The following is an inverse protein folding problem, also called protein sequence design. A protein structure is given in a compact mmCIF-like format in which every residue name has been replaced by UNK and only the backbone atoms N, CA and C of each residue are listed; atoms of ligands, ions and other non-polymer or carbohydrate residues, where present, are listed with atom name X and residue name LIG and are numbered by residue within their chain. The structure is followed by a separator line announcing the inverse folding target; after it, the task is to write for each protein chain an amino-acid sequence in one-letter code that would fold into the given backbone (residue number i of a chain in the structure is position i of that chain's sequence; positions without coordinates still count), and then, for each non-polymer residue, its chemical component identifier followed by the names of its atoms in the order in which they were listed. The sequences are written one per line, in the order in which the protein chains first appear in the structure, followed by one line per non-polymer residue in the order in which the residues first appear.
data_IF_578400099271
#
_entry.id   IF_578400099271
#
_cell.length_a   1.000
_cell.length_b   1.000
_cell.length_c   1.000
_cell.angle_alpha   90.00
_cell.angle_beta   90.00
_cell.angle_gamma   90.00
#
_symmetry.space_group_name_H-M   'P 1'
#
loop_
_entity.id
_entity.type
_entity.pdbx_description
1 polymer ?
#
# COMPACT_ATOMS: atom_id res chain seq x y z
N UNK A 1 0.40 -7.53 -9.34
CA UNK A 1 2.22 -7.37 -9.58
C UNK A 1 3.15 -8.21 -8.20
N UNK A 2 4.55 -7.94 -9.09
CA UNK A 2 5.29 -8.26 -7.74
C UNK A 2 5.01 -7.65 -6.23
N UNK A 3 4.59 -5.95 -6.50
CA UNK A 3 4.72 -4.72 -5.72
C UNK A 3 3.62 -4.78 -4.76
N UNK A 4 2.00 -5.50 -5.37
CA UNK A 4 0.77 -5.92 -4.70
C UNK A 4 1.36 -7.54 -3.64
N UNK A 5 1.97 -7.96 -4.20
CA UNK A 5 2.35 -9.51 -3.48
C UNK A 5 3.28 -9.18 -2.61
N UNK A 6 4.20 -8.35 -2.51
CA UNK A 6 5.19 -7.73 -1.50
C UNK A 6 4.23 -7.23 -0.26
N UNK A 7 3.46 -6.11 -1.09
CA UNK A 7 2.44 -5.65 0.12
C UNK A 7 1.38 -6.27 1.19
N UNK A 8 0.83 -7.38 0.48
CA UNK A 8 -0.08 -8.10 0.93
C UNK A 8 0.47 -9.39 1.79
N UNK A 9 1.77 -9.77 1.74
CA UNK A 9 2.52 -10.49 1.99
C UNK A 9 2.99 -9.42 3.63
N UNK A 10 3.57 -8.19 3.43
CA UNK A 10 4.26 -7.25 4.28
C UNK A 10 2.90 -6.94 5.41
N UNK A 11 1.79 -6.69 4.83
CA UNK A 11 0.83 -6.22 5.60
C UNK A 11 -0.32 -7.62 6.39
N UNK A 12 0.44 -8.41 6.17
CA UNK A 12 -0.56 -9.86 6.78
C UNK A 12 0.36 -10.83 8.01
N UNK A 13 1.78 -10.35 7.46
CA UNK A 13 2.57 -10.87 8.85
C UNK A 13 3.21 -9.39 9.75
N UNK A 14 2.65 -8.58 9.38
CA UNK A 14 2.71 -7.14 10.07
C UNK A 14 0.63 -6.39 10.35
N UNK A 15 0.36 -5.47 11.68
CA UNK A 15 -0.80 -4.89 11.30
C UNK A 15 -0.54 -3.79 10.14
N UNK A 16 -1.94 -3.82 9.29
CA UNK A 16 -2.58 -3.14 8.55
C UNK A 16 -2.05 -1.43 8.98
N UNK A 17 -1.00 -0.95 8.48
CA UNK A 17 -0.73 0.85 8.83
C UNK A 17 -1.81 1.84 7.71
N UNK A 18 -1.71 2.31 9.46
CA UNK A 18 -2.48 3.67 8.58
C UNK A 18 -1.84 4.59 8.16
N UNK A 19 -0.23 5.15 7.40
CA UNK A 19 -0.10 5.50 6.52
C UNK A 19 1.25 4.46 5.79
N UNK A 20 1.51 5.19 4.73
CA UNK A 20 2.64 4.91 4.11
C UNK A 20 3.58 5.26 3.31
N UNK A 21 4.91 5.75 3.36
CA UNK A 21 5.18 6.63 2.31
C UNK A 21 6.11 5.73 1.95
N UNK A 22 6.07 6.54 -0.19
CA UNK A 22 7.03 5.38 -0.94
C UNK A 22 7.24 6.53 -1.76
N UNK A 23 8.47 5.86 -2.40
CA UNK A 23 8.74 6.49 -3.85
C UNK A 23 7.86 6.91 -4.92
N UNK A 24 8.22 7.87 -5.55
CA UNK A 24 7.18 7.95 -6.75
C UNK A 24 7.49 7.01 -8.01
N UNK A 25 6.98 5.78 -7.26
CA UNK A 25 6.63 4.50 -8.30
C UNK A 25 5.48 3.75 -8.78
N UNK A 26 5.31 4.20 -9.65
CA UNK A 26 4.05 3.43 -10.28
C UNK A 26 3.53 2.34 -10.22
N UNK A 27 4.15 1.45 -10.04
CA UNK A 27 3.93 -0.04 -9.67
C UNK A 27 3.65 -0.33 -7.73
N UNK A 28 4.32 0.60 -6.85
CA UNK A 28 3.95 0.78 -5.60
C UNK A 28 2.71 1.55 -5.47
N UNK A 29 2.13 2.84 -6.22
CA UNK A 29 1.19 3.46 -6.23
C UNK A 29 0.09 2.75 -6.75
N UNK A 30 0.02 1.75 -7.60
CA UNK A 30 -0.89 0.67 -7.87
C UNK A 30 -1.13 -0.10 -7.20
N UNK A 31 -0.51 -0.85 -6.56
CA UNK A 31 -0.71 -2.13 -5.81
C UNK A 31 -1.09 -1.49 -4.07
N UNK A 32 -1.09 -0.44 -4.28
CA UNK A 32 -1.35 0.29 -2.67
C UNK A 32 -3.36 0.62 -3.14
N UNK A 33 -3.34 1.50 -4.00
CA UNK A 33 -4.48 1.39 -4.64
C UNK A 33 -5.21 -0.23 -4.83
N UNK A 34 -4.99 -0.93 -5.71
CA UNK A 34 -5.54 -2.37 -5.26
C UNK A 34 -5.87 -2.83 -3.81
N UNK A 35 -4.82 -2.62 -3.11
CA UNK A 35 -5.30 -3.09 -1.38
C UNK A 35 -6.04 -2.52 -0.67
N UNK A 36 -6.09 -0.74 -1.12
CA UNK A 36 -7.31 -0.20 -0.52
C UNK A 36 -8.65 -0.16 -1.06
N UNK A 37 -8.81 -0.77 -2.26
CA UNK A 37 -9.90 -1.24 -2.61
C UNK A 37 -11.07 -2.75 -2.28
N UNK A 38 -9.73 -3.59 -1.67
CA UNK A 38 -9.55 -4.76 -0.80
C UNK A 38 -10.31 -4.63 0.67
N UNK A 39 -10.36 -3.56 0.89
CA UNK A 39 -10.38 -3.10 2.41
C UNK A 39 -11.54 -2.18 2.75
N UNK A 40 -11.59 -2.11 4.22
CA UNK A 40 -12.75 -1.21 4.24
C UNK A 40 -12.46 0.38 4.30
N UNK A 41 -13.11 1.47 3.76
CA UNK A 41 -13.23 2.78 3.84
C UNK A 41 -12.26 3.11 5.44
N UNK A 42 -13.03 2.83 6.81
CA UNK A 42 -12.28 3.19 7.48
C UNK A 42 -10.85 2.99 7.95
N UNK A 43 -10.24 1.84 6.86
CA UNK A 43 -9.25 1.03 7.15
C UNK A 43 -8.34 1.17 6.19
N UNK A 44 -8.59 2.16 5.55
CA UNK A 44 -7.38 2.55 3.97
C UNK A 44 -6.24 3.72 4.40
N UNK A 45 -5.87 2.71 3.70
CA UNK A 45 -4.21 3.19 3.74
C UNK A 45 -3.72 4.77 3.22
N UNK A 46 -3.55 5.25 3.91
CA UNK A 46 -2.95 6.47 3.47
C UNK A 46 -1.80 6.49 2.57
N UNK A 47 -1.98 6.63 1.32
CA UNK A 47 -0.38 6.90 0.52
C UNK A 47 0.42 8.34 0.24
N UNK A 48 1.43 8.53 0.60
CA UNK A 48 2.45 9.55 0.25
C UNK A 48 3.72 8.94 -0.34
N UNK A 49 3.36 10.02 -1.54
CA UNK A 49 4.59 10.28 -2.28
C UNK A 49 5.31 11.03 -2.13
N UNK A 50 6.96 10.39 -1.78
CA UNK A 50 8.16 11.48 -2.01
C UNK A 50 9.01 11.38 -3.12
N UNK A 51 9.27 12.12 -3.86
CA UNK A 51 10.82 12.02 -4.48
C UNK A 51 12.36 11.93 -3.88
N UNK A 52 12.83 10.95 -3.63
CA UNK A 52 13.96 10.82 -2.75
C UNK A 52 14.84 10.33 -4.07
#
# INVERSE_FOLDING_TARGET
SAALAFFRKAFRENDLPEKVVIDKSGSNTAALDDLNREISEDRRIMVFQINI
#
